data_IF_081902985768
#
_entry.id   IF_081902985768
#
_cell.length_a   1.000
_cell.length_b   1.000
_cell.length_c   1.000
_cell.angle_alpha   90.00
_cell.angle_beta   90.00
_cell.angle_gamma   90.00
#
_symmetry.space_group_name_H-M   'P 1'
#
loop_
_entity.id
_entity.type
_entity.pdbx_description
1 polymer ?
#
# COMPACT_ATOMS: atom_id res chain seq x y z
N UNK A 1 -27.24 -23.05 -4.87
CA UNK A 1 -26.68 -22.31 -4.18
C UNK A 1 -25.78 -21.54 -4.80
N UNK A 2 -26.28 -19.76 -6.20
CA UNK A 2 -25.22 -19.05 -6.83
C UNK A 2 -24.56 -18.11 -6.17
N UNK A 3 -23.49 -18.42 -5.72
CA UNK A 3 -22.50 -17.69 -5.55
C UNK A 3 -22.21 -16.18 -6.48
N UNK A 4 -23.15 -15.29 -6.04
CA UNK A 4 -23.43 -13.91 -6.79
C UNK A 4 -21.74 -13.10 -6.64
N UNK A 5 -20.37 -13.52 -7.56
CA UNK A 5 -19.46 -13.03 -7.25
C UNK A 5 -19.80 -11.54 -7.99
N UNK A 6 -20.20 -10.25 -6.62
CA UNK A 6 -20.30 -9.07 -6.86
C UNK A 6 -18.89 -8.64 -6.64
N UNK A 7 -18.47 -9.06 -8.35
CA UNK A 7 -16.89 -7.99 -8.87
C UNK A 7 -17.50 -6.33 -9.21
N UNK A 8 -17.50 -5.69 -7.54
CA UNK A 8 -17.05 -4.55 -8.10
C UNK A 8 -16.71 -4.07 -9.91
N UNK A 9 -17.73 -3.68 -10.49
CA UNK A 9 -17.36 -2.95 -11.85
C UNK A 9 -16.48 -1.88 -11.51
N UNK A 10 -15.01 -1.78 -12.03
CA UNK A 10 -14.47 -0.45 -12.54
C UNK A 10 -15.19 0.37 -12.69
N UNK A 11 -16.31 0.98 -13.54
CA UNK A 11 -17.21 1.49 -13.60
C UNK A 11 -17.91 2.38 -12.71
N UNK A 12 -17.75 1.56 -11.25
CA UNK A 12 -18.57 2.26 -10.17
C UNK A 12 -17.66 3.18 -9.42
N UNK A 13 -16.46 2.89 -10.06
CA UNK A 13 -15.66 4.32 -9.63
C UNK A 13 -15.75 5.78 -10.18
N UNK A 14 -17.08 6.45 -10.03
CA UNK A 14 -17.89 7.52 -10.56
C UNK A 14 -16.60 8.42 -10.44
N UNK A 15 -16.34 9.69 -11.32
CA UNK A 15 -15.60 10.67 -11.50
C UNK A 15 -15.54 11.92 -9.68
N UNK A 16 -17.28 11.52 -9.41
CA UNK A 16 -17.71 12.24 -8.15
C UNK A 16 -16.74 11.61 -7.03
N UNK A 17 -16.74 10.55 -7.00
CA UNK A 17 -15.76 9.76 -5.65
C UNK A 17 -14.52 10.27 -5.78
N UNK A 18 -13.76 10.69 -6.85
CA UNK A 18 -12.10 11.06 -6.56
C UNK A 18 -12.71 12.83 -6.07
N UNK A 19 -11.84 13.52 -5.53
CA UNK A 19 -11.85 14.82 -5.34
C UNK A 19 -11.75 15.47 -6.72
N UNK A 20 -11.44 16.83 -6.17
CA UNK A 20 -10.83 17.95 -7.44
C UNK A 20 -9.18 17.28 -7.92
N UNK A 21 -9.41 18.11 -9.34
CA UNK A 21 -8.52 17.57 -10.03
C UNK A 21 -7.10 18.29 -9.65
N UNK A 22 -7.29 19.11 -8.70
CA UNK A 22 -6.17 19.97 -8.02
C UNK A 22 -5.22 18.67 -7.07
N UNK A 23 -5.55 18.15 -6.54
CA UNK A 23 -5.10 16.85 -5.87
C UNK A 23 -4.10 15.92 -6.30
N UNK A 24 -2.92 15.91 -5.81
CA UNK A 24 -2.14 15.16 -6.26
C UNK A 24 -1.98 13.51 -5.19
N UNK A 25 -2.44 12.62 -6.23
CA UNK A 25 -2.38 11.40 -5.86
C UNK A 25 -1.66 10.13 -5.54
N UNK A 26 -1.21 9.91 -4.76
CA UNK A 26 0.08 8.55 -4.59
C UNK A 26 -0.82 7.38 -5.29
N UNK A 27 -0.79 6.78 -6.08
CA UNK A 27 -0.96 5.22 -6.31
C UNK A 27 -0.29 4.45 -6.12
N UNK A 28 -0.36 3.29 -4.96
CA UNK A 28 0.23 1.82 -5.38
C UNK A 28 -0.67 1.54 -6.09
N UNK A 29 0.11 0.32 -6.87
CA UNK A 29 -0.32 -0.48 -7.64
C UNK A 29 -0.02 -1.83 -7.84
N UNK A 30 1.10 -1.67 -7.15
CA UNK A 30 1.99 -3.28 -6.96
C UNK A 30 2.71 -3.08 -5.75
N UNK A 31 2.16 -4.09 -5.29
CA UNK A 31 2.76 -4.84 -3.59
C UNK A 31 3.75 -6.34 -3.89
N UNK A 32 4.61 -6.20 -3.49
CA UNK A 32 5.55 -8.02 -4.29
C UNK A 32 6.55 -7.89 -2.73
N UNK A 33 6.38 -9.00 -2.26
CA UNK A 33 7.51 -9.55 -1.80
C UNK A 33 9.03 -10.60 -2.19
N UNK A 34 9.83 -9.73 -1.80
CA UNK A 34 11.43 -9.92 -2.56
C UNK A 34 11.38 -11.46 -2.48
N UNK A 35 10.79 -12.09 -1.59
CA UNK A 35 10.83 -13.94 -2.22
C UNK A 35 9.40 -14.64 -2.04
N UNK A 36 8.86 -13.49 -3.19
CA UNK A 36 7.92 -14.22 -4.33
C UNK A 36 8.38 -14.33 -5.45
N UNK A 37 7.25 -15.25 -6.47
CA UNK A 37 7.34 -15.35 -7.90
C UNK A 37 6.16 -14.33 -8.64
N UNK A 38 6.41 -13.17 -9.73
CA UNK A 38 5.43 -12.06 -9.99
C UNK A 38 4.71 -13.85 -10.91
N UNK A 39 2.70 -13.39 -10.25
CA UNK A 39 2.13 -14.05 -10.32
C UNK A 39 0.90 -13.48 -11.20
N UNK A 40 -0.30 -14.38 -11.25
CA UNK A 40 -1.46 -13.76 -11.94
C UNK A 40 -1.91 -12.87 -11.23
N UNK A 41 -1.79 -12.76 -10.03
CA UNK A 41 -2.47 -11.84 -8.79
C UNK A 41 -1.47 -10.27 -9.29
N UNK A 42 -0.54 -10.73 -9.52
CA UNK A 42 0.47 -9.06 -10.08
C UNK A 42 -0.04 -8.48 -11.12
N UNK A 43 -0.67 -9.46 -12.04
CA UNK A 43 -0.96 -8.93 -13.30
C UNK A 43 -2.47 -8.54 -13.17
N UNK A 44 -3.05 -9.32 -12.45
CA UNK A 44 -4.97 -9.01 -12.15
C UNK A 44 -4.90 -7.44 -11.56
N UNK A 45 -3.32 -6.87 -10.65
CA UNK A 45 -3.25 -5.44 -10.58
C UNK A 45 -2.90 -4.78 -11.49
N UNK A 46 -1.68 -5.22 -12.21
CA UNK A 46 -1.94 -4.07 -13.48
C UNK A 46 -3.00 -3.90 -14.30
N UNK A 47 -3.83 -5.16 -14.96
CA UNK A 47 -5.07 -4.48 -15.83
C UNK A 47 -6.38 -3.56 -14.69
N UNK A 48 -5.89 -4.05 -13.02
CA UNK A 48 -6.92 -2.82 -12.59
C UNK A 48 -6.39 -1.62 -12.88
N UNK A 49 -5.11 -1.33 -12.61
CA UNK A 49 -4.61 0.10 -13.00
C UNK A 49 -5.01 0.27 -14.08
N UNK A 50 -4.94 -0.40 -15.50
CA UNK A 50 -4.75 -0.15 -17.11
C UNK A 50 -6.17 0.17 -17.01
N UNK A 51 -7.47 -0.44 -16.84
CA UNK A 51 -8.59 0.05 -16.67
C UNK A 51 -8.96 1.14 -15.81
N UNK A 52 -8.00 1.62 -14.98
CA UNK A 52 -8.48 2.71 -13.71
C UNK A 52 -7.73 3.76 -14.33
N UNK A 53 -6.67 3.92 -14.82
CA UNK A 53 -6.12 4.96 -15.52
C UNK A 53 -6.85 5.84 -16.87
N UNK A 54 -7.66 4.51 -18.07
CA UNK A 54 -8.34 4.87 -18.75
C UNK A 54 -9.66 5.88 -18.37
N UNK A 55 -10.18 5.77 -16.90
CA UNK A 55 -11.34 6.42 -16.15
C UNK A 55 -10.62 7.65 -15.57
N UNK A 56 -9.77 7.25 -15.21
CA UNK A 56 -9.25 8.69 -14.30
C UNK A 56 -8.99 9.54 -14.94
N UNK A 57 -9.45 11.08 -14.63
CA UNK A 57 -8.55 12.32 -15.27
C UNK A 57 -7.82 13.02 -13.77
N UNK A 58 -7.28 12.11 -12.83
CA UNK A 58 -6.59 12.48 -12.00
C UNK A 58 -5.02 13.07 -11.69
N UNK A 59 -4.40 13.94 -11.64
CA UNK A 59 -3.13 14.20 -10.85
C UNK A 59 -2.17 13.09 -10.14
N UNK A 60 -1.39 12.12 -10.95
CA UNK A 60 -0.84 11.06 -9.93
C UNK A 60 0.39 10.77 -10.11
N UNK A 61 1.20 9.84 -9.15
CA UNK A 61 2.55 9.75 -8.95
C UNK A 61 1.88 8.49 -9.42
N UNK A 62 2.78 6.97 -9.74
CA UNK A 62 2.74 5.85 -9.58
C UNK A 62 3.62 5.29 -8.65
N UNK A 63 3.21 4.28 -7.44
CA UNK A 63 4.38 3.79 -6.89
C UNK A 63 4.21 2.23 -6.39
N UNK A 64 5.07 1.92 -6.48
CA UNK A 64 5.83 0.33 -5.87
C UNK A 64 5.75 0.47 -4.58
N UNK A 65 5.41 -0.55 -3.89
CA UNK A 65 5.75 -1.05 -2.42
C UNK A 65 6.53 -2.65 -2.70
N UNK A 66 7.50 -2.39 -2.16
CA UNK A 66 8.71 -3.60 -2.23
C UNK A 66 8.46 -4.46 -0.83
N UNK A 67 7.95 -5.51 -0.10
CA UNK A 67 8.38 -5.75 0.63
C UNK A 67 9.55 -6.84 0.45
N UNK A 68 10.31 -5.93 1.70
CA UNK A 68 11.94 -6.92 2.00
C UNK A 68 11.71 -6.95 3.42
N UNK A 69 10.85 -6.88 4.47
CA UNK A 69 10.88 -6.94 5.41
C UNK A 69 10.91 -7.90 6.86
N UNK A 70 10.52 -9.25 6.05
CA UNK A 70 10.74 -10.56 6.76
C UNK A 70 11.10 -11.51 5.26
N UNK A 71 11.21 -11.44 4.70
CA UNK A 71 12.20 -12.17 3.37
C UNK A 71 12.95 -13.53 3.60
N UNK A 72 12.27 -14.95 3.72
CA UNK A 72 13.50 -15.66 3.81
C UNK A 72 13.91 -16.33 2.64
N UNK A 73 13.33 -16.09 1.38
CA UNK A 73 14.96 -15.93 0.21
C UNK A 73 14.65 -14.84 -0.60
N UNK A 74 16.11 -14.09 -0.70
CA UNK A 74 15.85 -13.02 -1.76
C UNK A 74 15.76 -13.47 -3.45
N UNK A 75 14.52 -13.64 -3.52
CA UNK A 75 14.03 -14.49 -5.46
C UNK A 75 14.53 -13.28 -6.04
N UNK A 76 13.99 -11.91 -5.88
CA UNK A 76 13.85 -10.85 -6.39
C UNK A 76 14.51 -9.85 -6.19
N UNK A 77 15.14 -9.36 -7.69
CA UNK A 77 16.09 -7.91 -7.35
C UNK A 77 15.13 -6.62 -7.77
N UNK A 78 15.66 -5.47 -6.90
CA UNK A 78 14.61 -3.93 -7.78
C UNK A 78 14.53 -4.51 -9.45
N UNK A 79 15.44 -4.46 -10.17
CA UNK A 79 15.99 -4.36 -11.51
C UNK A 79 14.88 -5.31 -12.07
N UNK A 80 14.74 -6.87 -11.67
CA UNK A 80 14.22 -7.95 -11.95
C UNK A 80 12.47 -7.14 -12.01
N UNK A 81 12.12 -6.46 -10.94
CA UNK A 81 10.81 -6.06 -10.76
C UNK A 81 10.55 -5.08 -11.58
N UNK A 82 11.52 -3.87 -12.00
CA UNK A 82 11.36 -2.98 -12.36
C UNK A 82 11.46 -2.94 -14.23
N UNK A 83 12.00 -4.22 -15.04
CA UNK A 83 12.00 -4.85 -15.93
C UNK A 83 11.17 -5.97 -16.46
N UNK A 84 10.57 -6.07 -15.65
CA UNK A 84 9.02 -7.15 -15.62
C UNK A 84 8.23 -5.69 -15.75
N UNK A 85 7.46 -5.03 -14.65
CA UNK A 85 6.93 -3.87 -14.82
C UNK A 85 6.89 -2.67 -16.30
N UNK A 86 8.21 -2.50 -16.65
CA UNK A 86 8.49 -2.19 -17.90
C UNK A 86 7.86 -3.09 -19.25
N UNK A 87 8.37 -4.59 -18.78
CA UNK A 87 7.64 -5.24 -20.12
C UNK A 87 5.88 -5.30 -20.35
N UNK A 88 5.10 -4.96 -19.18
CA UNK A 88 4.21 -4.79 -18.82
C UNK A 88 3.19 -3.51 -19.47
N UNK A 89 4.58 -2.65 -19.84
CA UNK A 89 3.91 -1.26 -20.39
C UNK A 89 3.97 0.19 -18.79
N UNK A 90 4.31 -0.34 -18.08
CA UNK A 90 4.39 0.29 -16.96
C UNK A 90 6.11 0.73 -15.96
N UNK A 91 5.80 2.07 -15.89
CA UNK A 91 7.56 2.74 -15.26
C UNK A 91 6.49 3.26 -13.88
N UNK A 92 6.28 2.71 -12.81
CA UNK A 92 6.78 3.46 -11.61
C UNK A 92 7.48 4.89 -11.71
N UNK A 93 6.46 6.12 -10.80
CA UNK A 93 7.69 7.13 -10.62
C UNK A 93 8.41 7.14 -9.30
N UNK A 94 8.29 6.60 -8.13
CA UNK A 94 8.48 5.93 -6.68
C UNK A 94 8.85 4.65 -6.66
N UNK A 95 9.32 4.14 -5.88
CA UNK A 95 9.35 2.83 -5.29
C UNK A 95 9.76 2.85 -3.04
N UNK A 96 9.41 2.18 -2.44
CA UNK A 96 10.10 2.20 -1.24
C UNK A 96 9.95 0.73 -0.75
N UNK A 97 10.75 0.48 0.41
CA UNK A 97 10.94 -1.06 0.82
C UNK A 97 9.87 -1.01 2.40
N UNK A 98 9.82 -2.01 2.14
CA UNK A 98 8.47 -2.01 3.77
C UNK A 98 9.29 -2.15 4.93
N UNK A 99 10.95 -2.64 4.55
CA UNK A 99 11.88 -2.48 6.13
C UNK A 99 12.03 -0.98 6.32
N UNK A 100 12.45 -0.69 5.30
CA UNK A 100 12.20 1.02 5.64
C UNK A 100 11.23 2.07 6.42
N UNK A 101 9.82 0.95 6.37
CA UNK A 101 9.12 1.90 7.95
C UNK A 101 8.81 1.44 9.33
N UNK A 102 9.87 0.45 9.25
CA UNK A 102 10.66 0.07 10.58
C UNK A 102 10.30 1.66 11.99
N UNK A 103 11.37 2.35 11.53
CA UNK A 103 11.50 3.54 12.18
C UNK A 103 10.29 4.48 12.33
N UNK A 104 9.39 4.12 10.97
CA UNK A 104 8.35 4.97 11.30
C UNK A 104 7.17 4.56 12.23
N UNK A 105 7.33 3.15 11.82
CA UNK A 105 5.83 2.64 12.85
C UNK A 105 6.41 2.31 14.24
N UNK A 106 7.73 2.81 14.84
CA UNK A 106 8.15 3.08 16.15
C UNK A 106 7.83 4.44 16.51
N UNK A 107 8.09 4.96 15.86
CA UNK A 107 7.13 6.94 16.36
C UNK A 107 5.51 6.51 15.91
N UNK A 108 4.99 5.71 15.40
CA UNK A 108 3.50 5.75 15.30
C UNK A 108 3.03 4.84 16.46
N UNK A 109 3.53 4.07 16.98
CA UNK A 109 3.41 3.00 18.29
C UNK A 109 3.09 3.86 19.40
N UNK A 110 3.87 5.07 19.17
CA UNK A 110 4.29 5.75 20.65
C UNK A 110 3.74 7.39 20.77
N UNK A 111 2.90 7.55 19.27
CA UNK A 111 2.20 8.40 19.01
C UNK A 111 0.36 8.15 19.07
N UNK A 112 0.53 6.30 19.03
CA UNK A 112 -0.94 6.33 19.26
C UNK A 112 -1.77 6.79 20.64
N UNK A 113 -3.14 7.71 20.65
CA UNK A 113 -3.86 7.95 21.41
C UNK A 113 -4.85 7.19 22.03
N UNK A 114 -5.09 5.77 21.22
CA UNK A 114 -5.54 4.48 22.13
C UNK A 114 -4.63 3.89 22.99
N UNK A 115 -4.83 4.22 24.47
CA UNK A 115 -3.61 3.35 25.60
C UNK A 115 -3.60 1.66 25.03
N UNK A 116 -5.07 1.37 25.05
CA UNK A 116 -4.95 -0.23 24.92
C UNK A 116 -4.50 -0.54 23.58
N UNK A 117 -5.07 0.03 22.63
CA UNK A 117 -4.16 -0.58 21.19
C UNK A 117 -2.55 -0.35 21.13
N UNK A 118 -2.13 0.77 21.71
CA UNK A 118 -0.68 1.20 22.10
C UNK A 118 -0.17 -0.20 22.46
N UNK A 119 -0.52 -0.23 24.16
CA UNK A 119 -0.04 -1.61 24.92
C UNK A 119 -0.23 -2.66 23.60
N UNK A 120 -1.07 -3.13 23.09
CA UNK A 120 -1.14 -4.29 22.73
C UNK A 120 -0.32 -4.53 21.00
N UNK A 121 0.19 -3.79 20.66
CA UNK A 121 1.24 -3.29 19.59
C UNK A 121 2.55 -3.41 20.63
N UNK A 122 2.82 -2.53 21.14
CA UNK A 122 4.25 -2.84 22.29
C UNK A 122 4.63 -4.10 22.35
N UNK A 123 3.36 -4.78 23.06
CA UNK A 123 4.14 -6.14 23.58
C UNK A 123 3.99 -7.07 22.65
N UNK A 124 3.43 -6.78 21.48
CA UNK A 124 3.15 -7.69 19.82
C UNK A 124 4.84 -7.71 19.69
N UNK A 125 4.97 -6.25 19.58
CA UNK A 125 6.83 -5.93 18.79
C UNK A 125 7.68 -6.47 20.04
N UNK A 126 7.52 -6.38 21.34
CA UNK A 126 8.18 -6.85 22.10
C UNK A 126 7.93 -8.43 22.38
N UNK A 127 6.83 -9.34 21.83
CA UNK A 127 7.25 -10.73 22.37
C UNK A 127 7.76 -11.47 21.14
N UNK A 128 7.36 -10.72 19.72
CA UNK A 128 7.50 -11.16 18.52
C UNK A 128 9.27 -10.84 18.04
N UNK A 129 9.24 -9.56 18.52
CA UNK A 129 10.80 -9.07 17.40
C UNK A 129 10.54 -8.73 16.54
N UNK A 130 9.24 -8.08 15.99
CA UNK A 130 8.89 -8.17 14.29
C UNK A 130 7.73 -6.82 14.53
N UNK A 131 7.46 -6.45 13.71
CA UNK A 131 6.29 -5.49 13.74
C UNK A 131 5.32 -5.89 12.44
N UNK A 132 4.03 -5.98 13.12
CA UNK A 132 3.03 -6.40 12.22
C UNK A 132 2.33 -5.83 11.06
N UNK A 133 2.19 -6.42 10.08
CA UNK A 133 2.13 -5.64 8.51
C UNK A 133 1.39 -4.50 8.73
N UNK A 134 0.28 -4.47 9.26
CA UNK A 134 -1.11 -3.51 9.50
C UNK A 134 -0.52 -2.42 10.36
N UNK A 135 0.97 -2.46 10.74
CA UNK A 135 1.63 -1.22 11.71
C UNK A 135 2.36 -0.63 10.46
N UNK A 136 2.79 -1.14 9.82
CA UNK A 136 4.04 -1.14 8.57
C UNK A 136 3.39 -0.24 7.64
N UNK A 137 1.94 -0.87 6.98
CA UNK A 137 0.83 -0.24 6.22
C UNK A 137 0.17 0.94 6.81
N UNK A 138 0.27 1.22 8.01
CA UNK A 138 0.23 2.31 8.82
C UNK A 138 0.86 3.57 8.43
N UNK A 139 2.14 3.11 9.01
CA UNK A 139 3.27 3.45 8.70
C UNK A 139 3.48 3.96 7.67
N UNK A 140 3.06 3.52 6.42
CA UNK A 140 3.83 3.64 4.79
C UNK A 140 1.95 4.66 4.63
N UNK A 141 0.89 4.72 5.00
CA UNK A 141 -0.01 5.98 4.37
C UNK A 141 0.43 7.18 4.51
N UNK A 142 1.04 6.93 6.41
CA UNK A 142 1.27 8.63 6.95
C UNK A 142 2.63 9.11 6.09
N UNK A 143 3.30 8.35 5.91
CA UNK A 143 4.87 8.36 5.09
C UNK A 143 4.32 9.42 4.03
N UNK A 144 3.53 9.05 2.93
CA UNK A 144 3.28 9.17 1.75
C UNK A 144 2.15 10.58 1.57
N UNK A 145 1.57 10.51 2.66
CA UNK A 145 0.81 11.72 3.26
C UNK A 145 1.56 12.76 4.02
N UNK A 146 2.91 12.49 3.71
CA UNK A 146 4.17 13.93 4.89
C UNK A 146 3.33 14.18 5.76
N UNK A 147 2.61 13.19 7.02
CA UNK A 147 2.87 12.88 8.26
C UNK A 147 3.95 12.67 9.13
N UNK A 148 4.56 11.79 8.27
CA UNK A 148 5.88 11.32 8.51
C UNK A 148 7.01 11.77 7.43
N UNK A 149 7.94 12.17 7.94
CA UNK A 149 8.87 12.74 7.45
C UNK A 149 9.52 10.58 6.38
N UNK A 150 9.97 11.24 4.88
CA UNK A 150 10.34 9.66 4.15
C UNK A 150 11.79 9.76 4.72
N UNK A 151 12.61 10.89 4.33
CA UNK A 151 14.09 11.04 4.86
C UNK A 151 14.55 10.05 3.81
N UNK A 152 14.33 10.22 2.43
CA UNK A 152 14.68 9.24 1.33
C UNK A 152 14.69 7.62 1.13
N UNK A 153 13.69 7.63 1.65
CA UNK A 153 13.03 5.59 2.30
C UNK A 153 12.04 5.88 0.92
N UNK A 154 11.27 6.66 0.59
CA UNK A 154 10.91 7.26 -0.81
C UNK A 154 11.88 7.59 -1.96
N UNK A 155 12.07 6.25 -2.79
CA UNK A 155 13.31 6.99 -3.74
C UNK A 155 12.58 6.59 -5.42
N UNK A 156 12.74 7.39 -6.25
CA UNK A 156 12.61 7.95 -7.75
C UNK A 156 13.40 7.11 -8.83
N UNK A 157 12.53 6.75 -9.62
CA UNK A 157 13.01 5.76 -10.92
C UNK A 157 13.39 7.11 -12.20
N UNK A 158 13.09 8.20 -11.98
CA UNK A 158 12.78 9.15 -12.79
C UNK A 158 13.83 10.34 -12.14
N UNK A 159 14.92 10.24 -11.19
CA UNK A 159 14.80 11.33 -10.24
C UNK A 159 14.33 12.85 -10.62
N UNK A 160 13.50 12.52 -9.98
CA UNK A 160 12.29 13.34 -9.79
C UNK A 160 12.47 13.14 -8.03
N UNK A 161 12.26 14.32 -7.69
CA UNK A 161 11.91 14.09 -5.76
C UNK A 161 10.57 13.85 -6.03
N UNK A 162 10.47 13.20 -4.21
CA UNK A 162 8.96 12.67 -4.22
C UNK A 162 8.35 13.73 -3.74
N UNK A 163 7.05 13.71 -3.83
CA UNK A 163 5.70 15.48 -3.07
C UNK A 163 5.29 14.37 -1.93
N UNK A 164 4.75 14.97 -1.06
CA UNK A 164 3.33 14.48 -0.20
C UNK A 164 2.53 14.49 -1.30
N UNK A 165 1.77 12.93 -0.97
CA UNK A 165 0.49 12.97 -2.06
C UNK A 165 -0.86 13.80 -1.09
N UNK A 166 -1.90 14.54 -1.94
CA UNK A 166 -2.96 14.85 -0.85
C UNK A 166 -4.08 13.34 -0.76
N UNK A 167 -3.80 12.40 -1.55
CA UNK A 167 -4.87 11.77 -1.26
C UNK A 167 -3.70 9.91 -1.95
N UNK A 168 -4.16 8.72 -1.22
CA UNK A 168 -3.61 7.88 -1.02
C UNK A 168 -4.96 7.08 -2.54
N UNK A 169 -4.32 6.24 -3.29
CA UNK A 169 -5.22 5.19 -3.67
C UNK A 169 -4.44 4.04 -3.80
N UNK A 170 -4.65 2.71 -3.16
CA UNK A 170 -4.03 1.36 -3.06
C UNK A 170 -5.01 0.33 -3.73
N UNK A 171 -3.97 -0.33 -4.86
CA UNK A 171 -4.72 -1.59 -5.71
C UNK A 171 -4.34 -2.76 -4.98
N UNK A 172 -5.48 -3.09 -4.28
CA UNK A 172 -4.80 -4.63 -3.77
C UNK A 172 -5.86 -5.41 -3.87
N UNK A 173 -4.83 -7.00 -3.41
CA UNK A 173 -5.71 -8.12 -3.47
C UNK A 173 -6.63 -8.24 -2.42
N UNK A 174 -7.79 -8.79 -2.69
CA UNK A 174 -8.99 -8.62 -2.07
C UNK A 174 -8.93 -9.25 -0.55
N UNK A 175 -7.59 -9.80 -0.08
CA UNK A 175 -7.30 -10.69 0.75
C UNK A 175 -6.60 -9.74 2.07
N UNK A 176 -5.63 -8.78 1.16
CA UNK A 176 -5.39 -8.08 1.96
C UNK A 176 -6.33 -6.83 3.17
N UNK A 177 -7.40 -6.90 2.24
CA UNK A 177 -8.66 -6.14 2.70
C UNK A 177 -8.53 -6.29 4.70
N UNK A 178 -8.39 -7.42 5.65
CA UNK A 178 -8.13 -7.75 6.77
C UNK A 178 -7.23 -6.26 7.37
N UNK A 179 -5.83 -6.45 6.63
CA UNK A 179 -4.57 -5.73 7.13
C UNK A 179 -5.10 -4.53 6.89
N UNK A 180 -5.80 -4.08 5.91
CA UNK A 180 -6.23 -2.73 5.34
C UNK A 180 -7.00 -2.15 6.37
N UNK A 181 -8.15 -3.09 6.81
CA UNK A 181 -8.73 -2.55 8.53
C UNK A 181 -8.49 -2.65 9.56
N UNK A 182 -7.40 -3.06 9.64
CA UNK A 182 -6.66 -3.22 11.10
C UNK A 182 -5.28 -1.86 10.59
N UNK A 183 -4.78 -1.45 9.70
CA UNK A 183 -3.94 -0.26 9.21
C UNK A 183 -4.70 1.09 9.62
N UNK A 184 -5.80 0.95 9.19
CA UNK A 184 -6.68 2.36 9.06
C UNK A 184 -7.45 2.29 10.04
N UNK A 185 -7.62 1.77 11.44
CA UNK A 185 -7.84 1.53 12.90
C UNK A 185 -6.82 2.46 12.94
N UNK A 186 -5.51 1.81 13.11
CA UNK A 186 -4.18 2.27 13.51
C UNK A 186 -3.95 4.38 12.88
N UNK A 187 -4.16 4.36 12.04
CA UNK A 187 -4.47 5.89 11.00
C UNK A 187 -5.57 6.71 12.52
N UNK A 188 -6.59 6.36 12.27
CA UNK A 188 -7.65 6.84 13.04
C UNK A 188 -7.30 7.11 14.72
N UNK A 189 -6.52 6.30 15.33
CA UNK A 189 -6.02 6.29 16.70
C UNK A 189 -4.50 6.65 16.60
N UNK A 190 -4.07 7.52 15.45
CA UNK A 190 -2.83 7.93 15.33
C UNK A 190 -2.98 9.79 15.74
N UNK A 191 -2.07 10.65 15.95
CA UNK A 191 -2.28 12.16 16.08
C UNK A 191 -3.24 13.03 14.75
N UNK A 192 -2.99 11.86 13.35
CA UNK A 192 -3.77 12.75 12.24
C UNK A 192 -4.64 11.83 11.78
N UNK A 193 -5.90 11.38 12.65
CA UNK A 193 -7.48 10.58 12.40
C UNK A 193 -7.54 11.32 11.80
N UNK A 194 -7.62 12.48 11.12
CA UNK A 194 -8.31 12.80 9.30
C UNK A 194 -7.98 11.96 7.97
N UNK A 195 -5.84 12.02 8.39
CA UNK A 195 -5.44 11.03 7.46
C UNK A 195 -6.07 10.03 6.91
N UNK A 196 -6.92 8.82 7.94
CA UNK A 196 -7.96 7.89 7.16
C UNK A 196 -9.12 8.09 6.35
N UNK A 197 -9.23 9.50 6.12
CA UNK A 197 -10.11 10.18 4.34
C UNK A 197 -9.53 10.13 3.61
N UNK A 198 -7.99 10.14 3.47
CA UNK A 198 -7.15 10.48 2.58
C UNK A 198 -6.66 9.49 1.71
N UNK A 199 -7.48 8.34 2.42
CA UNK A 199 -7.16 6.81 2.00
C UNK A 199 -8.27 6.09 1.18
N UNK A 200 -7.76 5.88 0.15
CA UNK A 200 -8.87 4.97 -0.52
C UNK A 200 -8.23 3.38 -1.24
N UNK A 201 -8.54 2.17 -0.70
CA UNK A 201 -8.43 0.47 -1.02
C UNK A 201 -9.31 0.42 -2.23
N UNK A 202 -8.70 -0.20 -3.51
CA UNK A 202 -9.53 -0.94 -4.36
C UNK A 202 -9.06 -2.50 -4.87
N UNK A 203 -9.81 -2.83 -4.19
CA UNK A 203 -9.71 -4.64 -4.35
C UNK A 203 -9.97 -5.00 -5.74
N UNK A 204 -9.43 -6.18 -5.39
CA UNK A 204 -9.47 -7.09 -7.01
C UNK A 204 -9.39 -8.59 -5.97
N UNK A 205 -10.34 -9.43 -6.98
CA UNK A 205 -10.09 -10.67 -6.26
C UNK A 205 -8.77 -11.47 -7.47
N UNK A 206 -8.04 -11.51 -6.58
CA UNK A 206 -6.88 -12.46 -6.40
C UNK A 206 -6.57 -14.09 -7.32
N UNK A 207 -6.44 -14.48 -7.90
CA UNK A 207 -7.12 -15.76 -8.86
C UNK A 207 -6.60 -16.67 -7.62
N UNK A 208 -7.65 -17.76 -7.39
CA UNK A 208 -7.46 -18.37 -6.03
C UNK A 208 -6.07 -19.10 -5.94
N UNK A 209 -5.21 -18.46 -5.12
CA UNK A 209 -4.14 -19.10 -4.41
C UNK A 209 -3.97 -18.59 -2.96
N UNK A 210 -3.06 -18.99 -1.90
CA UNK A 210 -3.00 -19.85 -0.90
C UNK A 210 -3.17 -18.98 0.12
N UNK A 211 -4.20 -18.93 0.99
CA UNK A 211 -3.58 -18.89 2.62
C UNK A 211 -2.92 -17.99 3.11
N UNK A 212 -1.85 -17.27 2.48
CA UNK A 212 -0.84 -16.52 3.56
C UNK A 212 -1.26 -16.15 5.70
N UNK A 213 -1.11 -17.00 6.20
CA UNK A 213 -1.40 -17.01 7.42
C UNK A 213 -1.19 -15.56 8.34
N UNK A 214 -1.85 -14.71 8.66
CA UNK A 214 -1.96 -13.52 8.19
C UNK A 214 -1.88 -12.82 9.93
N UNK A 215 -0.97 -12.98 10.81
CA UNK A 215 -0.56 -13.25 12.48
C UNK A 215 -1.38 -11.55 12.96
#
# INVERSE_FOLDING_TARGET
>A
MSNANSSVKITDLKESALGSLDHLYSVEYFHIYTDEIINDSHKASLNYLREALKAWKINHELIVLIDNYNPENHILSEDDIFDYLNGEGFSPDFFAFEADMVEVAESLVNSLSDKRLKKNYTRYIKDKQKYPCSLLTASWYLMRLGKYPHARKIRSTKHKAFKNADRLINILPLDYKEVETRARKIVLSSEWPEAANMIQNLYYPAGSHRKIDLF
#
